data_IF_184842893460
#
_entry.id   IF_184842893460
#
_cell.length_a   1.000
_cell.length_b   1.000
_cell.length_c   1.000
_cell.angle_alpha   90.00
_cell.angle_beta   90.00
_cell.angle_gamma   90.00
#
_symmetry.space_group_name_H-M   'P 1'
#
loop_
_entity.id
_entity.type
_entity.pdbx_description
1 polymer ?
#
# COMPACT_ATOMS: atom_id res chain seq x y z
N UNK A 1 39.84 -32.11 4.76
CA UNK A 1 39.47 -31.67 6.02
C UNK A 1 38.57 -30.43 6.39
N UNK A 2 37.36 -30.53 6.94
CA UNK A 2 37.02 -29.35 7.63
C UNK A 2 36.76 -28.22 7.74
N UNK A 3 35.64 -27.11 7.06
CA UNK A 3 35.35 -26.25 7.10
C UNK A 3 35.06 -25.68 8.45
N UNK A 4 35.54 -25.11 8.98
CA UNK A 4 34.79 -24.63 10.28
C UNK A 4 34.10 -22.98 10.20
N UNK A 5 32.99 -23.86 11.09
CA UNK A 5 31.36 -23.29 11.12
C UNK A 5 31.89 -22.20 12.19
N UNK A 6 31.58 -20.32 12.53
CA UNK A 6 31.22 -20.08 13.71
C UNK A 6 30.14 -19.19 13.62
N UNK A 7 29.25 -19.48 13.92
CA UNK A 7 27.50 -18.77 14.46
C UNK A 7 28.11 -18.28 15.32
N UNK A 8 27.72 -16.45 15.32
CA UNK A 8 26.76 -15.52 16.52
C UNK A 8 26.42 -14.79 15.84
N UNK A 9 25.00 -14.71 15.98
CA UNK A 9 23.83 -13.81 16.32
C UNK A 9 23.93 -12.45 15.62
N UNK A 10 22.94 -13.06 14.44
CA UNK A 10 22.24 -11.91 13.67
C UNK A 10 21.31 -11.45 14.97
N UNK A 11 21.52 -10.49 15.82
CA UNK A 11 20.77 -9.62 16.54
C UNK A 11 20.53 -8.25 16.34
N UNK A 12 19.30 -8.03 15.40
CA UNK A 12 18.97 -6.49 15.04
C UNK A 12 18.61 -6.65 14.08
N UNK A 13 16.73 -5.77 13.93
CA UNK A 13 16.50 -4.83 12.82
C UNK A 13 15.92 -5.73 11.40
N UNK A 14 16.06 -7.10 11.14
CA UNK A 14 15.31 -7.55 9.80
C UNK A 14 14.45 -7.82 9.58
N UNK A 15 13.38 -7.45 10.34
CA UNK A 15 12.01 -7.32 10.50
C UNK A 15 11.23 -6.17 10.41
N UNK A 16 11.74 -5.05 10.65
CA UNK A 16 11.38 -3.42 9.86
C UNK A 16 11.41 -3.18 8.10
N UNK A 17 12.66 -4.00 7.47
CA UNK A 17 12.30 -3.71 5.80
C UNK A 17 11.53 -3.73 5.43
N UNK A 18 10.59 -5.08 5.98
CA UNK A 18 10.04 -6.11 4.82
C UNK A 18 8.56 -5.43 5.02
N UNK A 19 8.23 -5.04 5.74
CA UNK A 19 6.88 -4.04 6.04
C UNK A 19 6.58 -2.65 5.86
N UNK A 20 8.04 -1.83 5.57
CA UNK A 20 8.21 -0.72 4.68
C UNK A 20 7.72 -0.73 3.50
N UNK A 21 8.34 -1.78 2.43
CA UNK A 21 8.21 -2.13 1.35
C UNK A 21 7.12 -2.63 1.11
N UNK A 22 6.08 -3.28 1.94
CA UNK A 22 4.53 -3.60 1.88
C UNK A 22 3.57 -2.17 2.10
N UNK A 23 4.42 -0.87 2.95
CA UNK A 23 3.09 -0.38 2.91
C UNK A 23 3.55 0.89 1.76
N UNK A 24 4.65 0.75 1.20
CA UNK A 24 4.79 2.07 -0.11
C UNK A 24 4.39 0.94 -1.26
N UNK A 25 4.40 -0.29 -1.29
CA UNK A 25 3.61 -0.75 -2.06
C UNK A 25 2.16 -0.83 -2.38
N UNK A 26 1.88 -1.11 -1.31
CA UNK A 26 0.51 -0.97 -0.95
C UNK A 26 -0.49 0.56 -1.37
N UNK A 27 0.56 1.55 -1.10
CA UNK A 27 0.17 2.91 -1.64
C UNK A 27 -0.09 2.97 -3.03
N UNK A 28 1.31 2.35 -3.42
CA UNK A 28 1.31 2.48 -4.70
C UNK A 28 0.51 2.16 -5.79
N UNK A 29 -0.10 0.99 -5.32
CA UNK A 29 -1.13 0.37 -5.97
C UNK A 29 -2.67 1.05 -5.31
N UNK A 30 -2.97 1.56 -4.72
CA UNK A 30 -3.79 2.70 -4.27
C UNK A 30 -4.13 3.76 -5.04
N UNK A 31 -2.75 4.28 -5.18
CA UNK A 31 -2.56 5.97 -5.82
C UNK A 31 -2.94 5.47 -7.51
N UNK A 32 -2.52 4.18 -7.95
CA UNK A 32 -2.87 3.47 -9.25
C UNK A 32 -3.86 3.62 -9.43
N UNK A 33 -4.82 2.82 -8.60
CA UNK A 33 -6.40 2.31 -8.84
C UNK A 33 -6.94 3.96 -8.96
N UNK A 34 -6.45 4.76 -7.91
CA UNK A 34 -7.51 6.34 -7.81
C UNK A 34 -6.61 7.11 -9.46
N UNK A 35 -6.12 6.52 -9.76
CA UNK A 35 -5.53 7.39 -11.12
C UNK A 35 -4.13 8.19 -10.85
N UNK A 36 -3.58 8.91 -9.77
CA UNK A 36 -2.62 9.37 -9.21
C UNK A 36 -1.37 8.83 -9.77
N UNK A 37 -0.97 7.47 -9.43
CA UNK A 37 0.40 6.76 -9.71
C UNK A 37 0.24 6.15 -11.44
N UNK A 38 1.23 6.22 -12.17
CA UNK A 38 1.31 5.67 -13.48
C UNK A 38 2.92 5.09 -13.60
N UNK A 39 3.36 4.77 -12.22
CA UNK A 39 4.63 3.88 -12.18
C UNK A 39 4.51 2.52 -11.89
N UNK A 40 5.86 2.31 -11.97
CA UNK A 40 5.70 0.38 -11.57
C UNK A 40 5.47 -0.02 -10.16
N UNK A 41 4.57 -0.79 -9.50
CA UNK A 41 4.68 -1.20 -8.02
C UNK A 41 6.09 -2.28 -7.35
N UNK A 42 6.78 -1.04 -7.45
CA UNK A 42 7.85 -1.70 -7.16
C UNK A 42 8.36 -1.21 -5.30
N UNK A 43 7.55 -0.65 -4.26
CA UNK A 43 7.82 -0.77 -3.17
C UNK A 43 8.76 0.88 -3.20
N UNK A 44 9.30 1.62 -4.02
CA UNK A 44 10.58 2.20 -3.80
C UNK A 44 9.71 3.52 -4.09
N UNK A 45 10.08 4.51 -2.88
CA UNK A 45 9.32 6.26 -2.70
C UNK A 45 10.53 6.61 -3.66
N UNK A 46 10.12 6.83 -5.36
CA UNK A 46 11.00 7.31 -5.91
C UNK A 46 10.05 8.78 -6.29
N UNK A 47 10.37 9.12 -7.38
CA UNK A 47 10.05 10.83 -7.91
C UNK A 47 8.65 10.34 -8.44
N UNK A 48 8.39 9.96 -8.88
CA UNK A 48 6.74 9.49 -9.19
C UNK A 48 6.17 8.97 -8.46
N UNK A 49 6.32 8.30 -7.61
CA UNK A 49 5.39 7.82 -5.82
C UNK A 49 5.41 9.09 -5.14
N UNK A 50 6.28 9.99 -5.11
CA UNK A 50 6.25 11.24 -4.51
C UNK A 50 5.21 12.46 -4.93
N UNK A 51 5.48 12.87 -6.38
CA UNK A 51 4.51 13.43 -7.06
C UNK A 51 2.99 12.44 -6.46
N UNK A 52 2.73 11.30 -6.99
CA UNK A 52 1.04 10.65 -6.75
C UNK A 52 1.06 11.02 -5.28
N UNK A 53 1.66 10.78 -4.29
CA UNK A 53 1.22 11.57 -2.82
C UNK A 53 1.10 12.75 -3.10
N UNK A 54 1.65 13.71 -3.36
CA UNK A 54 1.40 15.36 -3.22
C UNK A 54 -0.20 15.32 -3.89
N UNK A 55 -0.22 14.90 -5.63
CA UNK A 55 -1.85 14.60 -6.14
C UNK A 55 -2.85 14.01 -4.78
N UNK A 56 -2.62 13.28 -4.80
CA UNK A 56 -3.68 12.73 -3.49
C UNK A 56 -3.76 13.32 -2.42
N UNK A 57 -2.82 14.15 -2.10
CA UNK A 57 -3.20 15.14 -0.72
C UNK A 57 -3.48 16.00 -0.94
N UNK A 58 -3.16 16.52 -2.33
CA UNK A 58 -3.76 18.25 -2.82
C UNK A 58 -5.50 17.49 -3.10
N UNK A 59 -5.99 16.56 -3.53
CA UNK A 59 -7.13 16.16 -4.31
C UNK A 59 -7.87 16.05 -2.58
N UNK A 60 -7.92 15.67 -1.76
CA UNK A 60 -8.53 15.01 -0.54
C UNK A 60 -8.03 16.38 0.42
N UNK A 61 -7.39 17.47 0.04
CA UNK A 61 -7.34 18.47 1.32
C UNK A 61 -6.15 18.37 2.34
N UNK A 62 -5.67 17.16 2.30
CA UNK A 62 -4.37 17.37 3.10
C UNK A 62 -3.07 18.05 2.96
N UNK A 63 -2.05 17.88 4.05
CA UNK A 63 -1.39 18.90 4.10
C UNK A 63 -0.36 18.05 2.78
N UNK A 64 0.42 18.90 1.54
CA UNK A 64 1.05 18.41 0.61
C UNK A 64 2.35 18.23 0.85
N UNK A 65 2.72 17.13 2.06
CA UNK A 65 4.35 16.57 2.45
C UNK A 65 5.36 15.89 1.28
N UNK A 66 4.23 15.10 0.16
CA UNK A 66 4.66 14.34 -0.31
C UNK A 66 5.38 12.71 0.34
N UNK A 67 4.73 13.03 1.92
CA UNK A 67 5.10 11.54 2.70
C UNK A 67 4.27 10.85 2.16
N UNK A 68 4.40 9.43 2.81
CA UNK A 68 3.56 8.94 3.80
C UNK A 68 3.25 8.86 4.92
N UNK A 69 2.55 9.77 5.17
CA UNK A 69 2.25 10.31 6.90
C UNK A 69 0.84 9.85 7.23
N UNK A 70 0.77 9.63 8.51
CA UNK A 70 -0.41 9.11 8.73
C UNK A 70 -1.46 9.52 8.19
N UNK A 71 -1.60 10.60 8.04
CA UNK A 71 -3.13 10.97 7.97
C UNK A 71 -3.23 10.84 6.15
N UNK A 72 -2.42 10.66 5.67
CA UNK A 72 -2.20 9.94 3.84
C UNK A 72 -2.66 8.60 4.28
N UNK A 73 -1.95 8.39 4.99
CA UNK A 73 -1.97 6.69 5.30
C UNK A 73 -3.39 5.93 5.78
N UNK A 74 -4.27 7.08 6.49
CA UNK A 74 -5.18 7.00 6.83
C UNK A 74 -6.45 7.00 5.65
N UNK A 75 -6.43 7.88 4.85
CA UNK A 75 -6.95 8.34 3.63
C UNK A 75 -6.77 7.13 2.50
N UNK A 76 -5.42 6.62 2.71
CA UNK A 76 -5.65 5.94 1.21
C UNK A 76 -6.39 4.08 1.93
N UNK A 77 -6.09 3.76 3.44
CA UNK A 77 -6.63 2.52 3.90
C UNK A 77 -8.17 3.03 4.10
N UNK A 78 -8.74 4.24 4.05
CA UNK A 78 -10.43 4.52 4.02
C UNK A 78 -11.06 4.18 2.92
N UNK A 79 -10.30 4.95 1.79
CA UNK A 79 -10.77 4.37 0.81
C UNK A 79 -10.47 3.08 0.00
N UNK A 80 -9.82 2.25 0.55
CA UNK A 80 -9.56 0.55 0.48
C UNK A 80 -10.73 -0.03 0.80
N UNK A 81 -10.73 0.30 2.57
CA UNK A 81 -11.85 -0.25 2.98
C UNK A 81 -12.99 -0.11 2.72
N UNK A 82 -13.65 1.26 1.69
CA UNK A 82 -14.89 1.66 0.82
C UNK A 82 -14.46 0.92 -0.38
N UNK A 83 -13.82 0.19 -1.23
CA UNK A 83 -13.54 -0.09 -2.37
C UNK A 83 -13.59 -1.72 -1.70
N UNK A 84 -13.15 -2.19 -0.52
CA UNK A 84 -14.17 -3.80 -0.66
C UNK A 84 -15.10 -3.81 0.03
N UNK A 85 -15.66 -2.97 0.31
CA UNK A 85 -17.47 -3.15 0.90
C UNK A 85 -18.17 -3.32 -0.33
N UNK A 86 -17.27 -3.05 -1.80
CA UNK A 86 -18.96 -2.97 -3.08
C UNK A 86 -18.48 -4.58 -3.50
N UNK A 87 -17.83 -5.70 -3.10
CA UNK A 87 -18.49 -7.02 -3.20
C UNK A 87 -19.06 -7.25 -2.07
N UNK A 88 -20.07 -7.05 -1.51
CA UNK A 88 -21.70 -7.60 -1.43
C UNK A 88 -21.72 -8.87 -2.54
N UNK A 89 -21.79 -9.92 -2.73
CA UNK A 89 -22.45 -10.97 -4.20
C UNK A 89 -23.64 -10.79 -3.66
N UNK A 90 -24.71 -9.65 -3.96
CA UNK A 90 -25.71 -9.97 -3.67
C UNK A 90 -26.11 -10.88 -3.97
N UNK A 91 -27.05 -12.02 -2.91
CA UNK A 91 -27.47 -12.84 -3.34
C UNK A 91 -28.71 -13.05 -4.84
N UNK A 92 -28.67 -12.84 -5.73
CA UNK A 92 -29.28 -12.80 -6.55
C UNK A 92 -30.46 -13.98 -6.21
N UNK A 93 -31.62 -13.00 -6.19
CA UNK A 93 -32.80 -13.72 -5.83
C UNK A 93 -33.06 -14.78 -6.92
N UNK A 94 -33.08 -16.27 -6.57
CA UNK A 94 -33.18 -17.10 -7.47
C UNK A 94 -34.65 -17.19 -7.39
N UNK A 95 -35.07 -16.68 -8.29
CA UNK A 95 -36.77 -16.93 -9.46
C UNK A 95 -37.31 -18.56 -9.05
N UNK A 96 -38.10 -18.36 -8.39
CA UNK A 96 -38.93 -19.24 -8.35
C UNK A 96 -39.59 -19.85 -9.77
N UNK A 97 -38.84 -20.57 -10.16
CA UNK A 97 -39.10 -21.49 -11.66
C UNK A 97 -39.76 -23.31 -11.08
N UNK A 98 -41.20 -23.16 -10.82
CA UNK A 98 -41.74 -24.54 -11.09
C UNK A 98 -41.90 -25.60 -10.19
#
# INVERSE_FOLDING_TARGET
MKRKIATAILAGALAQLALADSIVQQAQEELKAQGYYFGQIDGEKNADTIAAIRRFQIRNGLQVTGELDEETLRGLHADSASSTAATTPTPQPQNLEG
#
